data_IF_567011137119
#
_entry.id   IF_567011137119
#
_cell.length_a   1.000
_cell.length_b   1.000
_cell.length_c   1.000
_cell.angle_alpha   90.00
_cell.angle_beta   90.00
_cell.angle_gamma   90.00
#
_symmetry.space_group_name_H-M   'P 1'
#
loop_
_entity.id
_entity.type
_entity.pdbx_description
1 polymer ?
#
# COMPACT_ATOMS: atom_id res chain seq x y z
N UNK A 1 4.46 6.89 -9.39
CA UNK A 1 5.76 6.58 -9.37
C UNK A 1 5.91 5.57 -8.66
N UNK A 2 7.11 4.57 -9.17
CA UNK A 2 8.02 3.82 -8.02
C UNK A 2 8.80 4.83 -7.09
N UNK A 3 9.28 5.67 -7.36
CA UNK A 3 9.78 6.61 -6.47
C UNK A 3 11.41 7.00 -7.56
N UNK A 4 12.03 6.03 -7.31
CA UNK A 4 13.73 6.33 -7.20
C UNK A 4 13.99 7.13 -8.39
N UNK A 5 13.72 6.43 -9.67
CA UNK A 5 13.85 7.45 -10.96
C UNK A 5 12.44 8.33 -11.42
N UNK A 6 12.62 9.51 -11.87
CA UNK A 6 12.08 10.29 -12.51
C UNK A 6 12.27 11.67 -12.61
N UNK A 7 12.46 12.50 -13.46
CA UNK A 7 12.51 13.64 -14.25
C UNK A 7 11.45 14.60 -13.58
N UNK A 8 11.61 15.96 -13.30
CA UNK A 8 10.37 16.91 -12.94
C UNK A 8 11.59 17.72 -13.17
N UNK A 9 10.49 19.42 -13.34
CA UNK A 9 11.29 20.77 -13.39
C UNK A 9 11.61 20.91 -12.27
N UNK A 10 12.84 21.75 -12.02
CA UNK A 10 13.65 21.83 -11.01
C UNK A 10 12.46 23.38 -10.41
N UNK A 11 11.57 23.94 -10.70
CA UNK A 11 10.94 25.22 -10.34
C UNK A 11 9.45 24.38 -9.85
N UNK A 12 9.16 23.61 -11.24
CA UNK A 12 7.51 23.29 -9.95
C UNK A 12 7.91 21.94 -8.92
N UNK A 13 8.92 21.20 -9.12
CA UNK A 13 9.22 20.78 -8.24
C UNK A 13 9.34 21.50 -6.39
N UNK A 14 9.82 22.70 -6.97
CA UNK A 14 9.56 23.19 -5.59
C UNK A 14 8.20 24.43 -5.20
N UNK A 15 7.84 24.81 -6.47
CA UNK A 15 6.09 24.92 -6.21
C UNK A 15 5.13 24.04 -5.29
N UNK A 16 5.56 22.50 -6.06
CA UNK A 16 4.72 21.84 -4.94
C UNK A 16 5.10 21.78 -3.49
N UNK A 17 6.50 22.31 -3.03
CA UNK A 17 7.22 22.35 -2.03
C UNK A 17 8.61 20.81 -1.79
N UNK A 18 8.44 20.41 -2.91
CA UNK A 18 9.63 19.23 -2.59
C UNK A 18 8.88 18.29 -1.83
N UNK A 19 9.65 17.85 -1.26
CA UNK A 19 9.24 16.20 -0.51
C UNK A 19 9.10 16.84 1.29
N UNK A 20 8.14 16.08 1.49
CA UNK A 20 7.87 16.49 3.13
C UNK A 20 9.03 16.11 3.63
N UNK A 21 9.63 17.25 4.62
CA UNK A 21 10.89 17.22 5.67
C UNK A 21 10.36 16.33 6.81
N UNK A 22 9.45 15.86 6.79
CA UNK A 22 8.86 14.82 8.25
C UNK A 22 9.00 13.77 8.00
N UNK A 23 9.51 13.41 6.53
CA UNK A 23 9.49 12.12 5.91
C UNK A 23 10.62 11.32 6.58
N UNK A 24 10.37 10.20 6.97
CA UNK A 24 12.07 9.40 7.65
C UNK A 24 12.50 8.38 6.54
N UNK A 25 13.72 8.46 6.37
CA UNK A 25 14.50 7.03 5.45
C UNK A 25 14.14 6.71 4.53
N UNK A 26 12.53 5.84 4.39
CA UNK A 26 12.43 5.21 3.32
C UNK A 26 10.79 5.53 3.37
N UNK A 27 9.85 5.16 2.12
CA UNK A 27 8.32 4.82 2.08
C UNK A 27 7.54 6.16 2.31
N UNK A 28 6.72 6.38 1.14
CA UNK A 28 5.30 7.46 1.27
C UNK A 28 6.19 8.64 0.28
N UNK A 29 7.11 8.83 0.64
CA UNK A 29 7.63 10.21 -0.83
C UNK A 29 7.17 10.04 -2.34
N UNK A 30 7.05 8.80 -2.54
CA UNK A 30 6.62 8.33 -4.01
C UNK A 30 5.41 8.28 -4.15
N UNK A 31 4.43 8.07 -3.37
CA UNK A 31 3.02 8.60 -3.15
C UNK A 31 2.84 9.95 -2.74
N UNK A 32 3.47 11.02 -1.72
CA UNK A 32 3.15 12.49 -1.58
C UNK A 32 3.37 12.75 -3.27
N UNK A 33 4.20 12.49 -3.83
CA UNK A 33 4.52 13.21 -4.87
C UNK A 33 4.40 13.03 -5.81
N UNK A 34 3.21 11.92 -6.16
CA UNK A 34 1.81 11.63 -6.96
C UNK A 34 0.88 12.08 -6.71
N UNK A 35 0.46 12.37 -5.88
CA UNK A 35 -0.29 13.09 -5.41
C UNK A 35 -0.36 14.29 -5.69
N UNK A 36 0.70 14.92 -4.73
CA UNK A 36 0.97 16.56 -5.69
C UNK A 36 0.82 17.03 -6.58
N UNK A 37 1.69 15.98 -7.68
CA UNK A 37 1.77 16.25 -8.38
C UNK A 37 -0.11 16.26 -9.70
N UNK A 38 -0.99 15.02 -9.08
CA UNK A 38 -2.09 14.77 -9.99
C UNK A 38 -2.97 15.97 -9.32
N UNK A 39 -3.19 16.22 -7.91
CA UNK A 39 -3.87 16.73 -7.09
C UNK A 39 -4.11 18.39 -7.10
N UNK A 40 -2.53 18.65 -7.87
CA UNK A 40 -2.36 19.91 -7.90
C UNK A 40 -2.15 20.62 -9.16
N UNK A 41 -2.50 20.31 -10.72
CA UNK A 41 -2.69 20.22 -11.27
C UNK A 41 -1.40 20.11 -12.45
N UNK A 42 -0.54 19.32 -12.25
CA UNK A 42 0.42 18.47 -12.84
C UNK A 42 0.04 17.44 -13.42
N UNK A 43 1.04 16.59 -14.11
CA UNK A 43 0.67 15.08 -14.64
C UNK A 43 2.00 14.10 -14.58
N UNK A 44 1.64 13.49 -14.29
CA UNK A 44 3.08 11.93 -14.27
C UNK A 44 2.56 10.78 -15.46
N UNK A 45 4.14 10.74 -16.19
CA UNK A 45 4.06 9.77 -17.17
C UNK A 45 5.12 9.46 -17.38
N UNK A 46 4.86 7.66 -17.66
CA UNK A 46 5.84 7.15 -17.66
C UNK A 46 6.18 6.68 -19.20
N UNK A 47 7.57 7.44 -19.81
CA UNK A 47 7.85 7.33 -20.71
C UNK A 47 8.51 6.02 -21.86
N UNK A 48 7.55 5.33 -22.49
CA UNK A 48 8.12 4.00 -22.65
C UNK A 48 9.95 3.88 -23.69
N UNK A 49 10.18 5.13 -24.37
CA UNK A 49 11.45 5.35 -25.00
C UNK A 49 12.40 5.59 -23.64
N UNK A 50 12.34 5.48 -22.73
CA UNK A 50 13.52 5.93 -21.93
C UNK A 50 13.14 5.17 -20.46
N UNK A 51 14.34 4.00 -20.47
CA UNK A 51 14.31 2.92 -19.86
C UNK A 51 15.85 2.82 -19.15
N UNK A 52 16.00 2.54 -18.04
CA UNK A 52 16.83 2.31 -16.72
C UNK A 52 16.78 0.71 -16.06
N UNK A 53 17.49 0.14 -16.16
CA UNK A 53 17.24 -1.15 -15.07
C UNK A 53 17.99 -0.50 -14.07
N UNK A 54 17.21 -0.83 -12.81
CA UNK A 54 17.48 -1.02 -11.29
C UNK A 54 17.38 -2.47 -10.76
N UNK A 55 18.66 -2.79 -9.83
CA UNK A 55 19.09 -3.66 -9.36
C UNK A 55 17.44 -3.99 -7.89
N UNK A 56 17.05 -5.00 -7.98
CA UNK A 56 16.16 -5.13 -6.74
C UNK A 56 16.86 -6.06 -5.99
N UNK A 57 16.91 -5.27 -4.46
CA UNK A 57 17.45 -5.93 -3.63
C UNK A 57 16.94 -7.01 -3.01
N UNK A 58 17.30 -8.30 -2.82
CA UNK A 58 16.80 -9.33 -2.01
C UNK A 58 16.24 -9.13 -0.77
N UNK A 59 16.76 -8.06 0.47
CA UNK A 59 16.65 -7.56 1.60
C UNK A 59 17.28 -5.95 1.37
N UNK A 60 16.96 -5.90 2.75
CA UNK A 60 16.94 -4.43 3.12
C UNK A 60 18.70 -4.81 3.46
N UNK A 61 19.41 -3.59 3.02
CA UNK A 61 21.15 -4.66 3.47
C UNK A 61 21.60 -3.34 4.86
N UNK A 62 20.53 -2.43 5.13
CA UNK A 62 20.58 -1.63 6.39
C UNK A 62 19.87 -2.37 7.58
N UNK A 63 20.05 -1.55 8.99
CA UNK A 63 19.45 -2.23 9.73
C UNK A 63 18.43 -0.75 9.81
N UNK A 64 17.02 -1.31 10.73
CA UNK A 64 16.25 -0.21 11.03
C UNK A 64 17.50 0.82 12.43
N UNK A 65 17.20 1.90 11.84
CA UNK A 65 18.02 2.98 13.14
C UNK A 65 17.62 3.05 14.15
N UNK A 66 16.87 2.53 14.46
CA UNK A 66 15.94 2.39 16.01
C UNK A 66 14.85 3.22 16.39
N UNK A 67 14.28 3.66 14.78
CA UNK A 67 13.34 4.89 14.55
C UNK A 67 11.86 3.83 14.58
N UNK A 68 11.36 2.94 14.93
CA UNK A 68 10.69 2.07 15.07
C UNK A 68 9.77 1.87 13.76
N UNK A 69 8.76 1.57 13.68
CA UNK A 69 8.23 1.48 12.45
C UNK A 69 7.78 3.09 11.76
N UNK A 70 9.35 3.60 11.23
CA UNK A 70 8.55 5.09 10.34
C UNK A 70 8.04 4.67 9.02
N UNK A 71 8.01 3.90 8.42
CA UNK A 71 7.51 3.57 7.19
C UNK A 71 5.77 4.04 7.44
N UNK A 72 5.48 3.13 8.30
CA UNK A 72 3.85 3.36 8.64
C UNK A 72 3.73 4.65 9.17
N UNK A 73 4.65 5.29 9.88
CA UNK A 73 4.37 6.61 10.18
C UNK A 73 4.29 7.29 9.33
N UNK A 74 5.33 7.51 8.38
CA UNK A 74 5.62 8.16 6.65
C UNK A 74 4.28 8.25 5.99
N UNK A 75 3.81 6.52 6.41
CA UNK A 75 2.04 6.40 5.19
C UNK A 75 1.24 6.91 5.89
N UNK A 76 1.44 6.96 7.34
CA UNK A 76 0.28 7.78 8.17
C UNK A 76 0.44 9.68 7.88
N UNK A 77 1.78 10.35 7.64
CA UNK A 77 1.74 11.34 7.22
C UNK A 77 0.88 12.18 5.89
N UNK A 78 1.32 11.21 4.84
CA UNK A 78 0.78 11.52 3.80
C UNK A 78 -0.51 11.19 3.58
N UNK A 79 -1.15 9.81 4.65
CA UNK A 79 -2.60 10.19 4.37
C UNK A 79 -3.43 11.18 5.24
N UNK A 80 -2.81 11.51 5.80
CA UNK A 80 -3.66 12.32 6.81
C UNK A 80 -3.64 14.07 6.07
N UNK A 81 -2.85 13.98 5.53
CA UNK A 81 -2.27 15.10 4.38
C UNK A 81 -3.28 15.28 2.74
N UNK A 82 -3.17 14.16 2.11
CA UNK A 82 -3.38 13.98 0.75
C UNK A 82 -4.72 12.97 0.44
N UNK A 83 -4.86 12.07 1.73
CA UNK A 83 -6.00 10.93 1.02
C UNK A 83 -7.59 11.29 1.54
N UNK A 84 -7.67 12.32 2.14
CA UNK A 84 -9.54 12.63 2.74
C UNK A 84 -9.91 11.56 3.05
N UNK A 85 -11.29 11.29 3.24
CA UNK A 85 -11.93 10.13 3.73
C UNK A 85 -11.10 9.01 3.49
N UNK A 86 -10.21 8.51 2.26
CA UNK A 86 -9.76 7.46 1.68
C UNK A 86 -8.52 6.99 3.21
N UNK A 87 -7.83 8.18 4.15
CA UNK A 87 -7.07 7.02 4.96
C UNK A 87 -7.88 5.99 6.07
N UNK A 88 -9.06 6.42 5.60
CA UNK A 88 -10.08 5.34 6.92
C UNK A 88 -9.87 3.71 6.59
N UNK A 89 -9.44 3.45 4.86
CA UNK A 89 -9.90 2.28 4.27
C UNK A 89 -8.49 1.86 4.55
N UNK A 90 -7.08 2.27 4.68
CA UNK A 90 -5.59 1.78 5.04
C UNK A 90 -6.11 1.57 6.67
N UNK A 91 -6.72 2.80 7.42
CA UNK A 91 -6.40 2.21 9.00
C UNK A 91 -7.60 1.15 9.16
N UNK A 92 -8.38 1.08 8.50
CA UNK A 92 -8.97 -0.01 8.39
C UNK A 92 -8.64 -1.81 8.12
N UNK A 93 -7.06 -1.53 7.62
CA UNK A 93 -6.62 -2.86 7.28
C UNK A 93 -5.06 -2.95 8.05
N UNK A 94 -5.00 -1.83 8.49
CA UNK A 94 -3.69 -1.38 9.63
C UNK A 94 -4.20 -0.52 10.58
N UNK A 95 -4.74 -1.14 11.61
CA UNK A 95 -5.22 -0.06 12.80
C UNK A 95 -4.78 0.35 13.80
N UNK A 96 -3.02 -0.39 13.75
CA UNK A 96 -2.43 0.05 14.50
C UNK A 96 -1.88 1.85 14.27
N UNK A 97 -1.91 1.90 12.85
CA UNK A 97 -1.63 3.47 11.98
C UNK A 97 -2.23 4.09 13.03
N UNK A 98 -3.58 4.26 13.49
CA UNK A 98 -4.04 5.18 14.01
C UNK A 98 -3.46 5.96 15.09
N UNK A 99 -2.55 4.81 15.87
CA UNK A 99 -1.74 5.23 17.48
C UNK A 99 -0.28 6.00 17.22
N UNK A 100 0.22 5.74 15.79
CA UNK A 100 1.62 7.06 15.50
C UNK A 100 1.08 8.40 15.81
N UNK A 101 1.81 9.01 16.23
CA UNK A 101 2.48 10.28 16.32
C UNK A 101 3.00 10.53 15.23
N UNK A 102 2.70 11.46 14.25
CA UNK A 102 3.10 11.88 12.90
C UNK A 102 3.57 13.25 12.85
N UNK A 103 3.85 13.91 14.39
CA UNK A 103 4.32 15.15 14.57
C UNK A 103 3.66 16.18 13.62
N UNK A 104 4.01 17.63 13.46
CA UNK A 104 3.28 18.75 12.50
C UNK A 104 2.92 18.16 11.32
N UNK A 105 1.71 18.29 11.08
CA UNK A 105 1.34 18.70 9.50
C UNK A 105 0.97 19.84 9.46
N UNK A 106 1.12 20.41 9.33
CA UNK A 106 0.17 21.94 9.87
C UNK A 106 0.77 22.90 8.34
N UNK A 107 2.00 23.17 7.75
CA UNK A 107 2.61 23.58 6.73
C UNK A 107 2.12 22.56 5.48
N UNK A 108 1.93 20.95 5.88
CA UNK A 108 1.82 20.28 4.40
C UNK A 108 -0.10 20.77 4.29
N UNK A 109 -0.31 20.74 5.31
CA UNK A 109 -1.75 21.15 5.23
C UNK A 109 -2.18 22.56 4.51
N UNK A 110 -1.48 23.14 4.75
CA UNK A 110 -1.51 24.73 4.40
C UNK A 110 -1.02 24.87 2.83
N UNK A 111 0.00 24.10 2.53
CA UNK A 111 0.62 23.85 0.92
C UNK A 111 -0.70 23.18 -0.14
N UNK A 112 -1.47 22.39 0.69
CA UNK A 112 -2.54 22.02 -0.25
C UNK A 112 -3.17 22.80 -0.41
N UNK A 113 -3.80 23.30 0.49
CA UNK A 113 -4.97 25.09 0.60
C UNK A 113 -4.37 26.00 -0.37
N UNK A 114 -3.08 26.04 -0.14
CA UNK A 114 -2.45 27.19 -0.96
C UNK A 114 -2.47 26.90 -2.23
N UNK A 115 -2.26 25.97 -3.05
CA UNK A 115 -2.38 25.44 -4.44
C UNK A 115 -2.98 25.03 -4.50
N UNK A 116 -4.83 25.04 -4.07
CA UNK A 116 -5.70 24.77 -4.34
C UNK A 116 -6.40 23.40 -5.58
N UNK A 117 -5.39 22.48 -4.47
CA UNK A 117 -5.09 21.26 -5.47
C UNK A 117 -6.73 20.66 -5.01
N UNK A 118 -7.21 19.63 -5.96
CA UNK A 118 -8.30 18.74 -6.34
C UNK A 118 -8.46 17.57 -4.71
N UNK A 119 -9.56 17.35 -4.35
CA UNK A 119 -9.95 16.27 -3.71
C UNK A 119 -8.91 15.09 -3.89
N UNK A 120 -8.86 14.07 -3.20
CA UNK A 120 -8.31 12.33 -3.56
C UNK A 120 -9.56 11.66 -4.01
N UNK A 121 -10.99 12.15 -3.89
CA UNK A 121 -11.84 11.40 -4.37
C UNK A 121 -11.69 11.94 -5.90
N UNK A 122 -11.77 13.03 -6.08
CA UNK A 122 -11.52 13.38 -7.81
C UNK A 122 -9.85 12.27 -8.49
N UNK A 123 -9.14 11.83 -7.68
CA UNK A 123 -7.98 11.80 -8.30
C UNK A 123 -8.18 10.31 -8.26
N UNK A 124 -8.94 9.41 -7.22
CA UNK A 124 -9.23 8.06 -7.30
C UNK A 124 -10.35 8.42 -8.62
N UNK A 125 -11.17 8.69 -8.89
CA UNK A 125 -12.00 8.60 -9.85
C UNK A 125 -11.73 9.14 -11.11
N UNK A 126 -10.68 9.97 -11.05
CA UNK A 126 -10.69 10.59 -12.62
C UNK A 126 -8.81 9.90 -12.90
N UNK A 127 -8.23 9.78 -12.16
CA UNK A 127 -6.74 9.15 -12.23
C UNK A 127 -6.39 7.91 -12.27
N UNK A 128 -6.98 7.06 -10.99
CA UNK A 128 -6.40 5.86 -10.54
C UNK A 128 -8.20 5.38 -10.26
N UNK A 129 -8.95 5.30 -11.67
CA UNK A 129 -10.09 5.03 -11.71
C UNK A 129 -10.20 3.57 -11.54
N UNK A 130 -9.06 2.60 -11.91
CA UNK A 130 -9.04 1.31 -12.34
C UNK A 130 -8.32 0.57 -10.57
N UNK A 131 -7.86 1.81 -10.07
CA UNK A 131 -7.15 0.99 -8.59
C UNK A 131 -8.38 0.34 -8.32
N UNK A 132 -9.20 0.58 -7.71
CA UNK A 132 -10.40 -0.19 -6.93
C UNK A 132 -10.74 -2.00 -7.52
N UNK A 133 -10.44 -1.43 -9.09
CA UNK A 133 -11.37 -2.85 -9.79
C UNK A 133 -10.09 -4.21 -9.47
N UNK A 134 -8.93 -3.80 -8.89
CA UNK A 134 -7.64 -4.78 -8.64
C UNK A 134 -7.82 -5.08 -6.98
N UNK A 135 -8.14 -3.87 -6.61
CA UNK A 135 -7.87 -3.48 -5.28
C UNK A 135 -8.79 -2.47 -4.54
N UNK A 136 -9.91 -3.29 -4.34
CA UNK A 136 -11.19 -2.63 -4.12
C UNK A 136 -11.33 -1.99 -2.62
N UNK A 137 -11.16 -0.87 -2.10
CA UNK A 137 -10.97 -0.46 -0.86
C UNK A 137 -12.22 -1.10 0.27
N UNK A 138 -13.26 -2.23 0.49
CA UNK A 138 -13.47 -2.95 0.98
C UNK A 138 -13.47 -4.06 -0.29
N UNK A 139 -13.21 -5.45 0.42
CA UNK A 139 -13.23 -6.72 -0.11
C UNK A 139 -14.71 -6.80 -0.48
N UNK A 140 -14.75 -7.68 -1.79
CA UNK A 140 -16.25 -8.65 -1.54
C UNK A 140 -16.47 -9.83 -0.66
N UNK A 141 -17.22 -10.36 -0.18
CA UNK A 141 -17.73 -11.15 0.47
C UNK A 141 -17.12 -12.15 -0.26
N UNK A 142 -16.61 -13.54 1.01
CA UNK A 142 -15.90 -14.24 0.25
C UNK A 142 -17.69 -15.56 -0.50
N UNK A 143 -16.76 -16.19 -1.73
CA UNK A 143 -18.45 -17.20 -2.12
C UNK A 143 -18.63 -18.16 -1.30
N UNK A 144 -17.68 -19.10 -0.63
CA UNK A 144 -17.03 -20.03 0.21
C UNK A 144 -16.32 -19.92 0.78
N UNK A 145 -16.06 -20.30 2.55
CA UNK A 145 -15.62 -20.37 3.22
C UNK A 145 -15.44 -21.44 4.31
N UNK A 146 -14.72 -22.43 4.15
CA UNK A 146 -14.38 -23.62 5.37
C UNK A 146 -13.72 -24.67 4.03
N UNK A 147 -13.54 -25.86 5.12
CA UNK A 147 -12.72 -27.14 4.40
C UNK A 147 -13.46 -27.39 3.03
N UNK A 148 -12.67 -27.75 1.91
CA UNK A 148 -12.71 -28.44 0.43
C UNK A 148 -12.36 -29.88 1.09
N UNK A 149 -13.68 -30.49 0.86
CA UNK A 149 -14.20 -32.01 0.84
C UNK A 149 -13.88 -32.87 -0.19
N UNK A 150 -13.25 -33.79 -0.88
CA UNK A 150 -13.26 -34.95 -1.84
C UNK A 150 -14.76 -35.85 -1.15
N UNK A 151 -15.58 -35.43 -2.55
CA UNK A 151 -16.80 -36.65 -2.42
C UNK A 151 -16.42 -38.21 -2.22
N UNK A 152 -15.53 -38.18 -3.41
CA UNK A 152 -14.83 -39.35 -3.65
C UNK A 152 -14.37 -40.48 -2.39
N UNK A 153 -13.54 -39.61 -1.63
CA UNK A 153 -12.63 -40.14 -1.00
C UNK A 153 -12.93 -39.67 0.69
N UNK A 154 -13.59 -38.71 0.72
CA UNK A 154 -13.67 -38.65 2.26
C UNK A 154 -12.83 -37.73 3.21
N UNK A 155 -11.75 -36.97 2.08
CA UNK A 155 -10.17 -36.30 2.36
C UNK A 155 -10.35 -34.83 1.77
N UNK A 156 -9.83 -34.17 2.75
CA UNK A 156 -9.88 -32.90 2.69
C UNK A 156 -8.85 -31.49 1.86
N UNK A 157 -8.85 -30.91 1.45
CA UNK A 157 -7.39 -30.50 1.01
C UNK A 157 -6.75 -29.53 2.23
N UNK A 158 -5.56 -29.93 2.25
CA UNK A 158 -4.52 -29.93 3.24
C UNK A 158 -3.41 -29.31 2.79
N UNK A 159 -2.60 -28.15 3.27
CA UNK A 159 -1.54 -27.62 2.71
C UNK A 159 -0.28 -27.89 4.20
N UNK A 160 -0.72 -28.42 5.01
CA UNK A 160 0.15 -28.99 6.39
C UNK A 160 1.41 -27.92 6.20
N UNK A 161 0.97 -26.48 6.54
CA UNK A 161 1.95 -25.19 6.36
C UNK A 161 2.71 -25.34 5.62
N UNK A 162 2.91 -25.55 4.35
CA UNK A 162 3.92 -26.07 3.34
C UNK A 162 4.30 -24.48 2.79
N UNK A 163 5.19 -24.10 2.20
CA UNK A 163 5.50 -23.02 1.52
C UNK A 163 5.07 -22.58 0.21
N UNK A 164 5.15 -21.34 -0.35
CA UNK A 164 4.88 -21.04 -1.39
C UNK A 164 5.35 -22.07 -2.60
N UNK A 165 4.90 -22.82 -3.91
CA UNK A 165 4.98 -23.40 -4.88
C UNK A 165 5.30 -24.72 -4.06
N UNK A 166 5.28 -25.09 -3.01
CA UNK A 166 4.90 -26.68 -3.05
C UNK A 166 3.59 -27.77 -2.89
N UNK A 167 3.89 -28.75 -3.03
CA UNK A 167 2.25 -29.90 -3.36
C UNK A 167 1.57 -29.91 -1.99
N UNK A 168 0.46 -29.10 -2.20
CA UNK A 168 -0.92 -29.33 -1.27
C UNK A 168 -1.16 -30.89 -1.10
N UNK A 169 -1.74 -31.30 -0.13
CA UNK A 169 -2.24 -32.68 -0.70
C UNK A 169 -3.58 -33.14 -0.30
N UNK A 170 -3.99 -34.40 0.20
CA UNK A 170 -5.47 -34.73 0.75
C UNK A 170 -5.21 -35.56 2.44
N UNK A 171 -5.80 -35.03 2.66
CA UNK A 171 -5.76 -35.65 4.49
C UNK A 171 -6.98 -35.88 5.11
N UNK A 172 -7.32 -36.25 6.27
CA UNK A 172 -8.40 -36.57 7.19
C UNK A 172 -9.02 -35.42 7.45
N UNK A 173 -10.04 -35.11 7.37
CA UNK A 173 -10.88 -33.54 7.51
C UNK A 173 -10.71 -33.42 8.88
N UNK A 174 -10.20 -32.02 9.30
CA UNK A 174 -9.86 -31.99 10.68
C UNK A 174 -10.68 -31.67 12.14
N UNK A 175 -12.07 -31.27 11.13
CA UNK A 175 -13.36 -31.68 11.93
C UNK A 175 -13.53 -32.87 12.71
N UNK A 176 -13.25 -33.97 12.00
CA UNK A 176 -14.08 -35.00 11.80
C UNK A 176 -12.52 -36.02 12.56
N UNK A 177 -11.48 -35.12 12.94
CA UNK A 177 -10.00 -35.75 13.84
C UNK A 177 -9.39 -34.77 14.37
N UNK A 178 -10.08 -34.14 15.47
CA UNK A 178 -9.20 -33.17 16.40
C UNK A 178 -7.94 -33.21 16.86
N UNK A 179 -7.50 -34.46 16.50
CA UNK A 179 -5.88 -34.49 17.12
C UNK A 179 -5.15 -34.36 15.92
N UNK A 180 -5.86 -34.04 14.34
CA UNK A 180 -4.67 -33.57 13.74
C UNK A 180 -4.71 -32.11 13.78
N UNK A 181 -3.82 -31.47 13.08
CA UNK A 181 -3.00 -30.09 12.87
C UNK A 181 -3.10 -30.09 11.07
N UNK A 182 -3.64 -29.02 10.57
CA UNK A 182 -2.88 -28.43 9.31
C UNK A 182 -3.91 -27.32 9.19
N UNK A 183 -4.02 -26.76 8.12
CA UNK A 183 -4.60 -25.76 7.69
C UNK A 183 -5.83 -25.79 6.68
N UNK A 184 -6.81 -26.52 6.96
CA UNK A 184 -7.90 -26.89 6.29
C UNK A 184 -9.12 -25.91 6.89
#
# INVERSE_FOLDING_TARGET
MAGGLFAIDRLFFWDLGGYDEGLDVWGGEQYELSFKIWQCGGQMLDVPCSRVGHVYRKFAPFPNPGIGDFVGRNYKRVAEVWMDEYKEFLYMRKPHYRNFDVGNLTEQKNLRKRLGCRSFKWYMENVAFDQPRKYPPIEPPDYAKGEIRNVASDLCIDTKFQKQNERFGLEKCIKDNPNQSGEQ
#
